data_IF_768940958199
#
_entry.id   IF_768940958199
#
_cell.length_a   1.000
_cell.length_b   1.000
_cell.length_c   1.000
_cell.angle_alpha   90.00
_cell.angle_beta   90.00
_cell.angle_gamma   90.00
#
_symmetry.space_group_name_H-M   'P 1'
#
loop_
_entity.id
_entity.type
_entity.pdbx_description
1 polymer ?
#
# COMPACT_ATOMS: atom_id res chain seq x y z
N UNK A 1 -0.78 -4.00 23.83
CA UNK A 1 0.33 -4.67 23.18
C UNK A 1 0.53 -4.86 21.90
N UNK A 2 1.27 -3.81 21.27
CA UNK A 2 1.55 -3.80 20.03
C UNK A 2 1.64 -5.02 19.35
N UNK A 3 0.61 -5.23 18.27
CA UNK A 3 1.32 -6.26 17.39
C UNK A 3 2.80 -5.68 16.66
N UNK A 4 3.57 -6.37 16.67
CA UNK A 4 4.34 -6.38 15.37
C UNK A 4 4.74 -6.47 13.76
N UNK A 5 3.94 -5.44 12.95
CA UNK A 5 3.06 -5.37 12.07
C UNK A 5 4.45 -5.85 10.84
N UNK A 6 5.56 -6.12 11.37
CA UNK A 6 7.25 -6.47 10.54
C UNK A 6 7.19 -7.74 10.51
N UNK A 7 7.03 -8.17 11.65
CA UNK A 7 7.13 -9.61 12.26
C UNK A 7 5.63 -10.27 11.29
N UNK A 8 5.35 -9.87 11.62
CA UNK A 8 3.47 -10.80 10.74
C UNK A 8 3.88 -10.40 9.16
N UNK A 9 4.66 -9.26 8.45
CA UNK A 9 4.78 -9.45 7.13
C UNK A 9 5.42 -10.53 6.98
N UNK A 10 6.60 -10.96 7.43
CA UNK A 10 7.93 -11.80 7.09
C UNK A 10 7.39 -12.93 7.34
N UNK A 11 6.84 -13.43 8.63
CA UNK A 11 5.68 -14.66 8.76
C UNK A 11 4.58 -14.92 7.29
N UNK A 12 4.03 -13.89 6.83
CA UNK A 12 3.02 -14.07 5.89
C UNK A 12 3.90 -14.53 4.83
N UNK A 13 5.10 -13.68 4.46
CA UNK A 13 6.18 -14.16 3.63
C UNK A 13 7.06 -15.23 3.02
N UNK A 14 7.19 -15.79 4.37
CA UNK A 14 7.79 -17.16 4.83
C UNK A 14 6.72 -17.91 4.41
N UNK A 15 5.31 -17.95 5.10
CA UNK A 15 4.58 -18.85 4.74
C UNK A 15 4.14 -19.17 3.00
N UNK A 16 3.70 -17.97 2.40
CA UNK A 16 4.25 -18.04 1.08
C UNK A 16 4.94 -18.68 0.43
N UNK A 17 6.14 -18.29 0.37
CA UNK A 17 7.06 -18.99 -0.13
C UNK A 17 7.36 -20.70 -0.08
N UNK A 18 7.13 -20.75 1.47
CA UNK A 18 6.77 -22.90 1.15
C UNK A 18 5.83 -22.76 0.50
N UNK A 19 4.28 -22.64 -0.05
CA UNK A 19 3.44 -22.93 -0.34
C UNK A 19 4.33 -23.03 -1.70
N UNK A 20 4.79 -22.24 -2.41
CA UNK A 20 4.89 -21.81 -3.44
C UNK A 20 5.92 -23.37 -3.94
N UNK A 21 6.98 -23.40 -3.18
CA UNK A 21 8.12 -24.64 -3.65
C UNK A 21 7.33 -25.49 -3.26
N UNK A 22 6.07 -25.89 -2.73
CA UNK A 22 5.47 -27.35 -2.70
C UNK A 22 4.52 -27.39 -4.61
N UNK A 23 4.38 -25.98 -4.51
CA UNK A 23 3.34 -26.00 -5.79
C UNK A 23 3.97 -25.78 -7.22
N UNK A 24 4.90 -26.23 -7.76
CA UNK A 24 5.64 -25.55 -9.01
C UNK A 24 4.80 -26.33 -10.38
N UNK A 25 3.31 -25.35 -10.72
CA UNK A 25 2.73 -25.21 -11.59
C UNK A 25 3.04 -24.37 -12.56
N UNK A 26 3.87 -24.19 -13.78
CA UNK A 26 3.86 -22.90 -14.77
C UNK A 26 2.80 -22.01 -15.05
N UNK A 27 1.34 -22.75 -15.07
CA UNK A 27 0.19 -21.79 -15.34
C UNK A 27 0.11 -21.24 -13.81
N UNK A 28 0.36 -21.43 -13.17
CA UNK A 28 0.13 -20.57 -11.29
C UNK A 28 1.46 -19.90 -10.86
N UNK A 29 2.72 -19.71 -11.91
CA UNK A 29 3.66 -19.19 -11.71
C UNK A 29 3.68 -17.74 -10.45
N UNK A 30 4.06 -17.78 -9.91
CA UNK A 30 4.15 -16.12 -9.22
C UNK A 30 5.02 -15.13 -9.69
N UNK A 31 4.32 -14.15 -10.12
CA UNK A 31 4.85 -13.09 -10.75
C UNK A 31 5.58 -11.98 -9.35
N UNK A 32 4.88 -11.62 -8.56
CA UNK A 32 4.84 -10.75 -7.33
C UNK A 32 3.94 -11.28 -6.51
N UNK A 33 4.66 -10.72 -4.94
CA UNK A 33 3.91 -11.01 -4.03
C UNK A 33 3.39 -9.30 -4.10
N UNK A 34 1.93 -9.17 -3.39
CA UNK A 34 1.40 -8.27 -2.95
C UNK A 34 0.56 -8.16 -1.29
N UNK A 35 1.40 -6.67 -1.13
CA UNK A 35 0.58 -6.25 0.49
C UNK A 35 -0.88 -5.42 0.61
N UNK A 36 -1.76 -6.20 1.27
CA UNK A 36 -2.76 -5.81 0.95
C UNK A 36 -3.42 -4.86 2.00
N UNK A 37 -4.34 -4.33 1.46
CA UNK A 37 -4.91 -3.38 2.70
C UNK A 37 -6.18 -2.28 2.63
N UNK A 38 -6.80 -2.23 3.45
CA UNK A 38 -8.20 -1.30 3.26
C UNK A 38 -8.00 -0.08 3.76
N UNK A 39 -8.95 0.92 2.13
CA UNK A 39 -9.51 1.94 2.24
C UNK A 39 -10.52 2.20 2.28
N UNK A 40 -11.43 2.06 3.50
CA UNK A 40 -12.88 1.66 3.57
C UNK A 40 -13.19 0.45 3.39
N UNK A 41 -14.30 0.07 2.48
CA UNK A 41 -15.03 -0.98 2.08
C UNK A 41 -13.79 -1.91 1.03
N UNK A 42 -12.72 -0.82 0.01
CA UNK A 42 -11.86 -1.82 -0.80
C UNK A 42 -10.85 -1.84 -0.58
N UNK A 43 -10.50 -3.47 -1.14
CA UNK A 43 -8.91 -3.94 -0.91
C UNK A 43 -8.47 -3.34 -1.84
N UNK A 44 -6.99 -2.65 -1.43
CA UNK A 44 -6.33 -2.33 -2.51
C UNK A 44 -5.09 -3.01 -2.46
N UNK A 45 -3.43 -2.98 -2.93
CA UNK A 45 -2.22 -3.62 -3.09
C UNK A 45 -0.98 -2.63 -3.13
N UNK A 46 0.12 -2.84 -2.18
CA UNK A 46 1.48 -2.93 -2.90
C UNK A 46 2.41 -3.88 -3.29
N UNK A 47 2.89 -3.46 -4.39
CA UNK A 47 4.18 -4.58 -4.56
C UNK A 47 5.17 -4.84 -3.30
N UNK A 48 5.11 -6.26 -3.15
CA UNK A 48 6.31 -6.12 -1.63
C UNK A 48 7.71 -5.51 -1.98
N UNK A 49 8.11 -5.38 -3.16
CA UNK A 49 9.59 -4.95 -3.25
C UNK A 49 9.49 -3.51 -2.93
N UNK A 50 8.36 -2.65 -3.06
CA UNK A 50 7.93 -1.27 -2.36
C UNK A 50 8.05 -1.12 -1.08
N UNK A 51 7.66 -2.26 -0.53
CA UNK A 51 7.47 -1.83 1.30
C UNK A 51 8.47 -1.87 1.64
N UNK A 52 9.15 -1.35 2.95
CA UNK A 52 10.34 -1.26 3.46
C UNK A 52 9.41 -1.85 4.99
N UNK A 53 8.57 -1.04 5.43
CA UNK A 53 8.26 -2.11 6.90
C UNK A 53 6.52 -1.44 7.32
N UNK A 54 6.13 -2.09 7.82
CA UNK A 54 4.60 -1.60 8.43
C UNK A 54 4.47 -1.41 10.11
N UNK A 55 4.63 -0.24 10.28
CA UNK A 55 4.66 0.61 11.64
C UNK A 55 2.84 0.94 11.93
N UNK A 56 3.03 1.38 13.49
CA UNK A 56 1.46 1.75 14.17
C UNK A 56 2.07 3.22 14.25
N UNK A 57 0.86 4.22 13.95
CA UNK A 57 1.03 5.14 13.49
C UNK A 57 1.48 5.87 15.29
N UNK A 58 2.94 6.74 14.72
CA UNK A 58 3.37 7.23 15.88
C UNK A 58 3.38 9.05 15.92
N UNK A 59 3.68 9.58 16.88
CA UNK A 59 3.06 11.10 16.76
C UNK A 59 3.54 11.83 15.13
N UNK A 60 3.03 12.28 14.66
CA UNK A 60 3.11 12.98 13.64
C UNK A 60 3.34 14.32 13.79
N UNK A 61 3.88 14.84 13.18
CA UNK A 61 3.95 16.72 12.95
C UNK A 61 4.30 16.90 11.43
N UNK A 62 2.97 18.37 12.31
CA UNK A 62 2.41 18.73 10.99
C UNK A 62 3.32 19.52 10.21
N UNK A 63 3.27 19.86 9.03
CA UNK A 63 4.50 20.97 8.01
C UNK A 63 3.59 21.83 7.58
N UNK A 64 3.52 22.99 7.87
CA UNK A 64 3.02 23.91 6.73
C UNK A 64 3.67 24.14 5.40
N UNK A 65 2.49 23.93 4.71
CA UNK A 65 2.86 24.61 3.27
C UNK A 65 3.15 23.38 2.53
N UNK A 66 2.55 22.38 2.76
CA UNK A 66 2.78 21.15 2.02
C UNK A 66 0.97 21.14 1.42
N UNK A 67 1.18 19.95 0.40
CA UNK A 67 -0.16 19.68 0.22
C UNK A 67 -0.79 19.17 1.34
N UNK A 68 -2.47 18.61 1.23
CA UNK A 68 -3.45 18.62 2.07
C UNK A 68 -3.52 17.24 2.40
N UNK A 69 -3.21 16.28 1.29
CA UNK A 69 -2.68 15.15 1.46
C UNK A 69 -1.46 14.09 2.47
N UNK A 70 -0.37 15.32 2.64
CA UNK A 70 0.41 15.41 3.49
C UNK A 70 0.25 15.63 4.77
N UNK A 71 0.41 14.57 5.76
CA UNK A 71 0.16 14.69 6.63
C UNK A 71 0.69 15.65 7.91
N UNK A 72 2.16 15.67 7.19
CA UNK A 72 3.22 16.20 8.43
C UNK A 72 4.44 15.29 8.26
N UNK A 73 5.35 14.97 8.84
CA UNK A 73 6.64 14.00 8.78
C UNK A 73 6.72 13.29 10.44
N UNK A 74 7.12 12.13 10.02
CA UNK A 74 7.29 11.12 11.38
C UNK A 74 8.97 11.07 11.57
N UNK A 75 9.78 10.52 12.73
CA UNK A 75 10.66 9.63 12.81
C UNK A 75 10.81 8.61 12.97
N UNK A 76 11.50 8.05 11.79
CA UNK A 76 11.43 6.02 11.54
C UNK A 76 13.17 6.08 11.73
N UNK A 77 13.60 5.83 12.80
CA UNK A 77 14.86 5.03 12.92
C UNK A 77 15.73 5.93 12.61
N UNK A 78 15.60 7.12 13.58
CA UNK A 78 16.66 8.08 13.26
C UNK A 78 15.87 8.87 11.81
N UNK A 79 15.64 8.41 11.09
CA UNK A 79 15.02 9.02 9.78
C UNK A 79 13.55 10.08 9.60
N UNK A 80 14.02 11.09 9.05
CA UNK A 80 12.85 11.64 8.75
C UNK A 80 11.54 11.74 7.65
N UNK A 81 10.37 11.13 7.79
CA UNK A 81 9.46 10.24 6.66
C UNK A 81 7.98 11.01 6.31
N UNK A 82 8.44 11.87 4.99
CA UNK A 82 6.97 12.41 5.09
C UNK A 82 5.76 11.40 5.31
N UNK A 83 4.97 11.82 5.43
CA UNK A 83 3.40 10.58 6.05
C UNK A 83 2.37 11.58 4.76
N UNK A 84 1.86 10.59 4.23
CA UNK A 84 0.74 11.02 3.23
C UNK A 84 -0.44 10.24 3.91
N UNK A 85 -1.51 10.47 4.12
CA UNK A 85 -2.89 9.44 4.40
C UNK A 85 -3.63 9.66 2.72
N UNK A 86 -4.07 8.14 2.79
CA UNK A 86 -3.95 7.79 1.36
C UNK A 86 -5.95 8.07 1.39
N UNK A 87 -6.24 8.22 1.60
CA UNK A 87 -7.46 8.49 2.15
C UNK A 87 -7.32 10.31 1.32
N UNK A 88 -7.05 11.00 1.87
CA UNK A 88 -6.68 12.62 1.31
C UNK A 88 -6.18 12.33 -0.08
N UNK A 89 -5.11 11.65 -0.72
CA UNK A 89 -4.77 11.03 -1.87
C UNK A 89 -5.64 11.01 -2.75
N UNK A 90 -6.76 10.08 -2.41
CA UNK A 90 -7.87 10.02 -3.08
C UNK A 90 -8.98 10.64 -3.76
N UNK A 91 -9.17 11.89 -2.16
CA UNK A 91 -9.72 12.48 -2.45
C UNK A 91 -10.55 12.52 -1.87
N UNK A 92 -10.67 11.27 -0.69
CA UNK A 92 -11.75 10.85 0.15
C UNK A 92 -11.56 11.65 1.43
N UNK A 93 -13.01 11.51 2.74
CA UNK A 93 -13.01 12.07 3.86
C UNK A 93 -12.17 11.27 5.03
N UNK A 94 -11.02 12.05 5.55
CA UNK A 94 -10.24 11.06 6.37
C UNK A 94 -11.27 10.76 7.75
N UNK A 95 -10.61 9.96 8.09
CA UNK A 95 -11.76 9.42 9.28
C UNK A 95 -10.59 9.45 10.53
N UNK A 96 -11.54 9.30 11.83
CA UNK A 96 -10.10 9.04 12.79
C UNK A 96 -9.24 7.98 13.05
N UNK A 97 -8.21 7.94 13.41
CA UNK A 97 -7.25 6.65 13.76
C UNK A 97 -8.02 6.23 15.11
N UNK A 98 -7.81 4.61 14.79
CA UNK A 98 -7.89 3.73 15.46
C UNK A 98 -7.15 2.66 15.58
N UNK A 99 -7.04 1.12 16.56
CA UNK A 99 -6.43 0.49 16.96
C UNK A 99 -5.74 -0.51 15.34
N UNK A 100 -6.61 -0.24 14.17
CA UNK A 100 -6.14 -1.01 13.12
C UNK A 100 -5.23 0.40 11.99
N UNK A 101 -5.77 1.55 12.39
CA UNK A 101 -4.79 2.59 11.67
C UNK A 101 -3.11 2.28 11.61
N UNK A 102 -3.05 1.99 10.73
CA UNK A 102 -1.11 2.46 10.63
C UNK A 102 -0.52 2.76 9.21
N UNK A 103 1.01 2.86 9.09
CA UNK A 103 1.32 3.22 8.29
C UNK A 103 2.36 2.20 6.96
N UNK A 104 2.27 2.16 6.33
CA UNK A 104 2.89 1.39 5.56
C UNK A 104 4.09 2.24 4.91
N UNK A 105 5.53 2.37 5.07
CA UNK A 105 6.32 2.70 4.80
C UNK A 105 6.90 2.27 3.29
N UNK A 106 6.94 2.66 2.33
CA UNK A 106 7.56 2.45 1.01
C UNK A 106 8.56 3.17 0.63
N UNK A 107 9.17 2.59 -0.61
CA UNK A 107 10.16 3.40 -1.35
C UNK A 107 10.00 3.38 -2.93
N UNK A 108 10.80 4.14 -3.20
CA UNK A 108 10.75 4.35 -4.61
C UNK A 108 11.81 4.93 -5.01
N UNK A 109 13.19 4.27 -5.49
CA UNK A 109 14.43 4.90 -5.49
C UNK A 109 15.49 5.37 -4.02
N UNK A 110 15.92 6.73 -4.34
CA UNK A 110 16.21 7.08 -2.39
C UNK A 110 14.57 7.40 -2.16
N UNK A 111 13.61 7.84 -2.26
CA UNK A 111 12.59 8.59 -1.63
C UNK A 111 11.30 7.21 -0.88
N UNK A 112 11.69 7.66 0.76
CA UNK A 112 10.61 6.78 1.16
C UNK A 112 9.63 7.37 1.89
N UNK A 113 8.71 6.95 1.66
CA UNK A 113 7.67 7.85 2.30
C UNK A 113 6.53 6.86 3.16
N UNK A 114 5.65 7.65 4.38
CA UNK A 114 4.57 6.62 4.98
C UNK A 114 3.67 6.73 4.42
N UNK A 115 2.39 5.54 4.35
CA UNK A 115 1.20 5.96 3.74
C UNK A 115 0.25 5.63 4.78
N UNK A 116 -0.69 6.23 5.04
CA UNK A 116 -1.73 5.84 6.66
C UNK A 116 -2.92 5.64 5.58
N UNK A 117 -2.85 4.28 6.59
CA UNK A 117 -4.06 3.29 5.87
C UNK A 117 -5.30 2.66 6.96
N UNK A 118 -5.95 2.43 6.38
CA UNK A 118 -7.32 1.98 7.58
C UNK A 118 -6.67 0.93 8.33
N UNK A 119 -6.44 -0.08 7.31
CA UNK A 119 -5.96 -1.35 8.43
C UNK A 119 -5.29 -2.34 7.15
N UNK A 120 -4.15 -3.20 7.36
CA UNK A 120 -3.60 -4.28 6.76
C UNK A 120 -4.21 -4.85 6.70
N UNK A 121 -4.69 -5.88 5.46
CA UNK A 121 -5.24 -7.23 5.57
C UNK A 121 -4.21 -8.63 5.54
N UNK A 122 -3.33 -8.62 4.30
CA UNK A 122 -2.80 -9.76 4.03
C UNK A 122 -1.72 -9.59 3.12
N UNK A 123 -0.32 -10.77 2.83
CA UNK A 123 0.08 -10.59 2.18
C UNK A 123 -0.28 -11.90 0.71
N UNK A 124 -0.51 -11.43 -0.36
CA UNK A 124 -0.84 -12.65 -1.68
C UNK A 124 0.53 -12.70 -2.64
N UNK A 125 0.33 -13.52 -3.17
CA UNK A 125 0.66 -14.01 -4.80
C UNK A 125 0.06 -13.77 -5.32
N UNK A 126 0.61 -13.37 -6.39
CA UNK A 126 -0.40 -12.76 -7.78
C UNK A 126 0.55 -13.43 -9.31
N UNK A 127 -0.35 -14.19 -9.98
CA UNK A 127 0.05 -14.84 -11.10
C UNK A 127 -0.76 -14.71 -12.09
N UNK A 128 0.06 -14.27 -13.30
CA UNK A 128 -0.75 -13.92 -14.69
C UNK A 128 -2.46 -13.47 -14.46
N UNK A 129 -2.98 -14.95 -14.56
CA UNK A 129 -4.47 -15.26 -14.14
C UNK A 129 -5.15 -13.98 -13.41
N UNK A 130 -4.62 -13.89 -12.34
CA UNK A 130 -5.01 -12.50 -11.63
C UNK A 130 -4.99 -11.39 -12.07
N UNK A 131 -4.07 -10.72 -12.59
CA UNK A 131 -4.09 -9.58 -13.47
C UNK A 131 -5.53 -9.71 -14.94
N UNK A 132 -6.14 -8.42 -14.37
CA UNK A 132 -6.84 -8.21 -15.17
C UNK A 132 -6.64 -6.86 -16.36
N UNK A 133 -6.53 -6.76 -17.44
CA UNK A 133 -6.44 -5.55 -18.12
C UNK A 133 -7.07 -4.10 -17.76
N UNK A 134 -6.46 -2.78 -17.19
CA UNK A 134 -7.00 -1.80 -16.31
C UNK A 134 -7.91 -1.49 -17.55
N UNK A 135 -9.47 -1.05 -17.50
CA UNK A 135 -10.17 -0.37 -18.82
C UNK A 135 -10.04 1.21 -18.06
N UNK A 136 -10.21 1.93 -18.73
CA UNK A 136 -9.93 3.43 -18.84
C UNK A 136 -11.15 3.64 -17.92
N UNK A 137 -11.06 4.43 -16.95
CA UNK A 137 -11.74 4.51 -15.94
C UNK A 137 -12.05 6.25 -16.01
N UNK A 138 -12.69 6.88 -16.56
CA UNK A 138 -12.44 8.61 -17.34
C UNK A 138 -13.13 8.85 -15.72
N UNK A 139 -12.75 10.16 -15.40
CA UNK A 139 -13.43 10.69 -14.35
C UNK A 139 -13.19 10.53 -13.29
N UNK A 140 -12.50 9.48 -12.87
CA UNK A 140 -12.42 8.90 -11.31
C UNK A 140 -10.64 9.61 -11.09
N UNK A 141 -10.72 10.23 -9.96
CA UNK A 141 -9.44 11.16 -10.02
C UNK A 141 -8.14 10.01 -9.40
N UNK A 142 -8.76 8.79 -8.86
CA UNK A 142 -7.87 8.20 -8.23
C UNK A 142 -7.35 7.07 -9.01
N UNK A 143 -8.17 6.71 -10.27
CA UNK A 143 -7.47 6.01 -11.46
C UNK A 143 -6.67 6.28 -11.36
N UNK A 144 -5.52 7.33 -11.59
CA UNK A 144 -3.98 7.75 -12.03
C UNK A 144 -3.01 6.94 -11.11
N UNK A 145 -3.16 6.36 -10.02
CA UNK A 145 -2.70 6.08 -9.05
C UNK A 145 -2.56 4.61 -9.37
N UNK A 146 -3.68 3.70 -10.24
CA UNK A 146 -3.76 2.63 -10.17
C UNK A 146 -2.77 1.56 -11.12
N UNK A 147 -2.01 0.97 -10.33
CA UNK A 147 -1.40 0.13 -11.83
C UNK A 147 -1.51 -1.20 -12.12
N UNK A 148 -2.30 -2.23 -11.53
CA UNK A 148 -3.29 -2.74 -12.11
C UNK A 148 -4.59 -3.62 -11.49
N UNK A 149 -5.25 -4.17 -11.86
CA UNK A 149 -6.80 -4.80 -11.19
C UNK A 149 -6.14 -6.51 -11.00
N UNK A 150 -6.30 -6.76 -10.03
CA UNK A 150 -6.54 -7.98 -9.71
C UNK A 150 -7.47 -8.39 -9.07
N UNK A 151 -7.94 -9.77 -10.23
CA UNK A 151 -9.39 -10.33 -10.05
C UNK A 151 -9.04 -11.78 -9.42
N UNK A 152 -9.78 -11.84 -7.89
CA UNK A 152 -9.31 -12.60 -7.19
C UNK A 152 -10.69 -13.39 -6.71
N UNK A 153 -10.88 -14.48 -5.86
CA UNK A 153 -11.63 -15.60 -5.68
C UNK A 153 -12.88 -14.86 -4.79
N UNK A 154 -12.25 -13.86 -4.24
CA UNK A 154 -12.73 -13.17 -2.92
C UNK A 154 -13.14 -11.84 -3.48
N UNK A 155 -12.93 -11.10 -4.73
CA UNK A 155 -12.74 -9.73 -4.82
C UNK A 155 -12.08 -9.23 -6.04
N UNK A 156 -12.41 -8.33 -6.25
CA UNK A 156 -11.43 -6.99 -7.11
C UNK A 156 -10.43 -6.32 -6.12
N UNK A 157 -8.84 -6.67 -6.54
CA UNK A 157 -8.10 -5.47 -5.73
C UNK A 157 -7.37 -4.95 -6.97
N UNK A 158 -6.78 -3.19 -5.88
CA UNK A 158 -6.63 -1.99 -6.84
C UNK A 158 -4.62 -2.46 -6.65
N UNK A 159 -3.99 -2.37 -7.03
CA UNK A 159 -2.89 -2.35 -6.69
C UNK A 159 -2.43 -1.23 -7.17
N UNK A 160 -1.73 -0.64 -6.60
CA UNK A 160 -1.34 1.11 -6.59
C UNK A 160 0.12 1.41 -7.11
N UNK A 161 0.21 1.93 -7.86
CA UNK A 161 1.77 2.58 -8.17
C UNK A 161 2.27 3.52 -7.29
N UNK A 162 3.33 3.40 -6.26
CA UNK A 162 4.26 3.69 -5.51
C UNK A 162 4.37 5.28 -6.12
N UNK A 163 5.16 5.02 -6.97
CA UNK A 163 5.87 6.44 -7.83
C UNK A 163 4.88 7.98 -8.45
N UNK A 164 3.74 6.86 -8.50
CA UNK A 164 2.58 8.06 -8.48
C UNK A 164 2.10 8.63 -7.06
N UNK A 165 2.09 7.84 -6.02
CA UNK A 165 1.48 8.28 -5.25
C UNK A 165 2.33 8.96 -4.42
N UNK A 166 3.31 9.43 -4.64
CA UNK A 166 4.61 10.27 -3.94
C UNK A 166 5.22 11.04 -5.09
N UNK A 167 4.78 10.68 -6.11
CA UNK A 167 5.01 12.11 -7.36
C UNK A 167 4.45 13.62 -6.68
N UNK A 168 4.91 14.73 -6.50
CA UNK A 168 4.44 15.83 -6.64
C UNK A 168 3.68 16.85 -7.58
N UNK A 169 3.59 15.92 -8.70
CA UNK A 169 3.34 16.34 -10.26
C UNK A 169 2.25 15.99 -10.61
N UNK A 170 1.81 14.85 -9.81
CA UNK A 170 0.77 13.98 -10.00
C UNK A 170 -0.89 14.65 -9.27
N UNK A 171 -0.35 15.39 -8.90
CA UNK A 171 -1.43 16.19 -7.55
C UNK A 171 -2.32 17.35 -8.05
N UNK A 172 -1.48 18.11 -9.97
CA UNK A 172 -1.76 19.43 -9.92
C UNK A 172 -2.84 19.47 -10.90
N UNK A 173 -3.30 18.21 -11.59
CA UNK A 173 -4.15 18.15 -12.31
C UNK A 173 -5.37 17.39 -12.35
#
# INVERSE_FOLDING_TARGET
MSENYNDKLQELLNTQKAMEDAKKDPQNTEITKVLTFYIGEQVYGIEIPDVIEIIEVPPITAVPGVPSYIKGIINVRSKIVPVVNIRSRFGKEEIPFNDRTCIIIVSTGDVSVGLIVDSVADVIPVTEQHISKTPELTGVNSNKFIKSILEMNDGIKLVLDVSKLIDEHASEE
#
